data_IF_569980419153
#
_entry.id   IF_569980419153
#
_cell.length_a   1.000
_cell.length_b   1.000
_cell.length_c   1.000
_cell.angle_alpha   90.00
_cell.angle_beta   90.00
_cell.angle_gamma   90.00
#
_symmetry.space_group_name_H-M   'P 1'
#
loop_
_entity.id
_entity.type
_entity.pdbx_description
1 polymer ?
#
# COMPACT_ATOMS: atom_id res chain seq x y z
N UNK A 1 23.76 -6.52 -32.02
CA UNK A 1 23.40 -4.92 -31.13
C UNK A 1 22.05 -4.71 -31.52
N UNK A 2 21.58 -4.70 -29.96
CA UNK A 2 20.14 -3.90 -29.96
C UNK A 2 19.70 -2.65 -29.81
N UNK A 3 19.55 -1.87 -30.48
CA UNK A 3 19.27 -0.73 -30.51
C UNK A 3 18.23 -0.15 -29.36
N UNK A 4 18.90 1.00 -27.86
CA UNK A 4 18.46 1.38 -27.58
C UNK A 4 17.26 2.08 -27.71
N UNK A 5 15.94 1.95 -27.04
CA UNK A 5 14.45 2.02 -27.42
C UNK A 5 14.57 3.30 -27.70
N UNK A 6 14.85 4.34 -28.29
CA UNK A 6 14.27 5.68 -28.15
C UNK A 6 13.36 5.69 -27.36
N UNK A 7 13.63 6.52 -26.55
CA UNK A 7 12.24 7.43 -25.68
C UNK A 7 11.54 8.35 -26.81
N UNK A 8 10.09 7.58 -26.71
CA UNK A 8 9.13 8.73 -27.56
C UNK A 8 9.47 9.95 -27.04
N UNK A 9 9.17 11.06 -28.23
CA UNK A 9 9.27 12.38 -28.26
C UNK A 9 8.60 13.09 -26.69
N UNK A 10 7.79 12.67 -26.96
CA UNK A 10 6.71 12.59 -25.43
C UNK A 10 7.59 12.70 -23.84
N UNK A 11 8.28 11.29 -24.17
CA UNK A 11 8.79 10.81 -22.90
C UNK A 11 10.61 11.73 -22.89
N UNK A 12 10.84 11.99 -24.06
CA UNK A 12 12.08 13.08 -23.99
C UNK A 12 11.94 14.06 -23.26
N UNK A 13 10.66 15.04 -23.93
CA UNK A 13 10.26 15.93 -23.22
C UNK A 13 9.84 15.74 -21.84
N UNK A 14 9.23 15.03 -21.35
CA UNK A 14 8.99 14.42 -20.01
C UNK A 14 10.41 14.41 -18.73
N UNK A 15 11.38 13.72 -19.27
CA UNK A 15 12.73 13.43 -18.75
C UNK A 15 13.46 14.30 -18.73
N UNK A 16 13.47 15.43 -19.58
CA UNK A 16 13.94 16.58 -19.99
C UNK A 16 13.22 18.17 -19.29
N UNK A 17 12.19 17.85 -18.63
CA UNK A 17 11.43 18.94 -17.64
C UNK A 17 12.70 19.25 -16.76
N UNK A 18 13.39 20.31 -16.32
CA UNK A 18 14.16 20.22 -15.51
C UNK A 18 13.02 20.35 -13.63
N UNK A 19 12.67 19.26 -12.97
CA UNK A 19 12.23 19.14 -11.73
C UNK A 19 12.60 20.80 -11.04
N UNK A 20 11.60 21.55 -11.57
CA UNK A 20 11.51 22.83 -10.66
C UNK A 20 12.13 22.46 -9.25
N UNK A 21 12.94 23.72 -8.45
CA UNK A 21 12.93 23.55 -7.25
C UNK A 21 11.90 23.68 -6.26
N UNK A 22 12.35 22.26 -5.40
CA UNK A 22 10.98 21.51 -4.61
C UNK A 22 11.42 23.13 -3.21
N UNK A 23 12.05 24.05 -3.06
CA UNK A 23 12.70 24.72 -2.28
C UNK A 23 11.39 25.81 -2.09
N UNK A 24 10.98 26.04 -0.82
CA UNK A 24 9.74 26.98 -0.61
C UNK A 24 8.82 26.70 -0.52
N UNK A 25 8.52 25.47 -1.49
CA UNK A 25 7.13 24.66 -1.65
C UNK A 25 6.81 23.72 -0.58
N UNK A 26 5.39 23.49 -0.65
CA UNK A 26 4.92 22.26 0.19
C UNK A 26 4.39 21.00 -0.60
N UNK A 27 4.83 19.64 -0.19
CA UNK A 27 4.16 18.72 -0.91
C UNK A 27 3.38 17.85 0.00
N UNK A 28 2.56 18.20 -1.00
CA UNK A 28 1.26 17.15 -0.51
C UNK A 28 1.08 15.52 -0.94
N UNK A 29 1.18 14.59 -0.09
CA UNK A 29 0.77 13.31 -0.02
C UNK A 29 0.15 12.65 -0.06
N UNK A 30 -1.26 12.20 -1.00
CA UNK A 30 -2.73 11.26 -0.95
C UNK A 30 -1.92 10.23 0.21
N UNK A 31 -3.10 10.07 0.87
CA UNK A 31 -3.19 9.28 2.28
C UNK A 31 -3.49 7.94 1.95
N UNK A 32 -2.91 7.14 0.94
CA UNK A 32 -3.40 5.52 0.53
C UNK A 32 -3.69 4.63 1.04
N UNK A 33 -2.71 4.31 2.25
CA UNK A 33 -2.62 3.73 3.95
C UNK A 33 -2.23 4.92 4.42
N UNK A 34 -3.15 5.55 5.76
CA UNK A 34 -3.07 6.70 6.73
C UNK A 34 -2.11 6.69 7.23
N UNK A 35 -1.22 5.60 8.01
CA UNK A 35 -0.05 5.53 8.33
C UNK A 35 1.17 5.70 8.01
N UNK A 36 1.02 4.71 7.07
CA UNK A 36 1.97 5.03 5.96
C UNK A 36 2.36 5.90 5.25
N UNK A 37 0.81 6.65 4.74
CA UNK A 37 1.43 8.39 4.31
C UNK A 37 2.08 9.40 5.40
N UNK A 38 1.88 9.45 6.71
CA UNK A 38 2.08 9.97 7.57
C UNK A 38 3.47 9.46 7.68
N UNK A 39 3.42 8.68 7.57
CA UNK A 39 4.92 7.76 8.30
C UNK A 39 6.38 8.53 6.88
N UNK A 40 5.25 8.29 5.71
CA UNK A 40 6.51 9.07 4.24
C UNK A 40 6.49 10.52 4.30
N UNK A 41 5.46 10.98 5.12
CA UNK A 41 5.89 12.38 5.47
C UNK A 41 6.57 12.59 6.67
N UNK A 42 6.92 12.31 6.64
CA UNK A 42 8.10 12.24 8.26
C UNK A 42 9.49 11.97 7.51
N UNK A 43 9.58 10.95 6.39
CA UNK A 43 10.40 11.06 5.55
C UNK A 43 11.15 12.10 5.17
N UNK A 44 10.00 12.60 4.58
CA UNK A 44 10.55 14.19 3.53
C UNK A 44 10.88 15.04 4.41
N UNK A 45 10.47 15.32 5.51
CA UNK A 45 10.58 16.23 6.52
C UNK A 45 12.47 15.65 7.16
N UNK A 46 12.42 14.49 7.47
CA UNK A 46 13.72 14.28 7.97
C UNK A 46 15.15 14.65 7.14
N UNK A 47 14.61 15.11 5.58
CA UNK A 47 15.33 15.67 4.57
C UNK A 47 15.44 17.21 4.59
N UNK A 48 14.89 18.11 5.92
CA UNK A 48 14.75 19.32 5.39
C UNK A 48 13.56 19.57 3.99
N UNK A 49 12.81 18.66 3.65
CA UNK A 49 11.85 18.72 2.89
C UNK A 49 9.71 18.81 3.40
N UNK A 50 9.48 20.51 3.10
CA UNK A 50 7.67 20.94 3.76
C UNK A 50 7.19 19.70 3.26
N UNK A 51 6.22 19.17 4.31
CA UNK A 51 5.61 17.69 3.02
C UNK A 51 4.08 17.58 4.74
N UNK A 52 3.24 17.43 3.67
CA UNK A 52 1.77 17.28 4.59
C UNK A 52 1.16 16.07 3.59
N UNK A 53 0.14 15.38 4.56
CA UNK A 53 -0.66 14.20 3.72
C UNK A 53 -1.85 15.71 3.34
N UNK A 54 -3.03 15.13 2.68
CA UNK A 54 -3.45 15.58 1.64
C UNK A 54 -4.98 15.95 3.12
N UNK A 55 -6.00 16.52 3.13
CA UNK A 55 -6.93 16.73 4.10
C UNK A 55 -8.00 15.63 3.76
N UNK A 56 -8.17 14.88 4.40
CA UNK A 56 -8.84 13.62 4.63
C UNK A 56 -10.11 13.45 3.58
N UNK A 57 -10.20 12.10 3.15
CA UNK A 57 -10.71 12.51 2.36
C UNK A 57 -12.87 12.28 2.54
N UNK A 58 -13.82 13.18 1.58
CA UNK A 58 -14.77 13.23 2.34
C UNK A 58 -15.66 13.65 0.99
N UNK A 59 -17.01 13.82 1.64
CA UNK A 59 -17.99 13.84 0.48
C UNK A 59 -17.82 15.19 -1.10
N UNK A 60 -16.79 16.57 -0.83
CA UNK A 60 -16.23 17.18 -1.59
C UNK A 60 -15.00 16.28 -2.34
N UNK A 61 -14.34 15.41 -2.17
CA UNK A 61 -13.63 14.60 -3.35
C UNK A 61 -14.30 14.03 -3.44
N UNK A 62 -15.78 13.41 -3.49
CA UNK A 62 -16.70 12.60 -4.34
C UNK A 62 -16.74 13.77 -5.29
N UNK A 63 -17.19 14.75 -4.77
CA UNK A 63 -17.91 16.02 -5.62
C UNK A 63 -16.69 16.52 -6.89
N UNK A 64 -15.92 16.60 -6.13
CA UNK A 64 -14.29 17.26 -7.25
C UNK A 64 -13.69 16.39 -8.30
N UNK A 65 -13.69 15.09 -7.47
CA UNK A 65 -13.71 13.52 -8.62
C UNK A 65 -14.55 13.31 -9.40
N UNK A 66 -15.50 13.47 -9.15
CA UNK A 66 -16.74 13.33 -10.33
C UNK A 66 -16.64 14.82 -10.98
N UNK A 67 -16.06 15.69 -10.74
CA UNK A 67 -16.37 17.01 -11.72
C UNK A 67 -15.27 17.17 -12.30
N UNK A 68 -14.17 16.97 -12.31
CA UNK A 68 -12.55 16.69 -12.69
C UNK A 68 -12.45 15.61 -13.80
N UNK A 69 -13.11 14.23 -13.77
CA UNK A 69 -12.79 13.35 -14.37
C UNK A 69 -13.84 12.60 -15.03
N UNK A 70 -13.66 11.82 -16.22
CA UNK A 70 -14.72 11.30 -17.24
C UNK A 70 -15.99 10.64 -17.06
N UNK A 71 -15.55 9.60 -15.74
CA UNK A 71 -15.98 8.59 -15.67
C UNK A 71 -15.19 7.13 -15.68
N UNK A 72 -14.72 7.32 -17.08
CA UNK A 72 -13.92 5.75 -17.17
C UNK A 72 -12.53 6.08 -16.51
N UNK A 73 -11.91 6.53 -15.81
CA UNK A 73 -10.85 6.17 -14.78
C UNK A 73 -11.39 5.32 -13.83
N UNK A 74 -10.37 4.82 -13.18
CA UNK A 74 -10.21 3.99 -11.91
C UNK A 74 -11.03 4.80 -11.14
N UNK A 75 -11.38 4.83 -9.82
CA UNK A 75 -11.21 4.65 -8.66
C UNK A 75 -10.74 5.25 -8.03
N UNK A 76 -9.37 4.54 -8.02
CA UNK A 76 -8.24 5.71 -7.13
C UNK A 76 -7.78 7.10 -8.00
N UNK A 77 -8.18 6.99 -8.87
CA UNK A 77 -7.85 7.98 -9.85
C UNK A 77 -8.36 9.70 -9.33
N UNK A 78 -10.22 8.76 -9.53
CA UNK A 78 -11.01 9.61 -8.72
C UNK A 78 -10.83 10.54 -7.90
N UNK A 79 -10.31 9.53 -6.64
CA UNK A 79 -10.57 10.22 -4.87
C UNK A 79 -9.03 10.93 -5.33
N UNK A 80 -7.85 10.29 -5.54
CA UNK A 80 -6.97 11.03 -5.72
C UNK A 80 -6.95 12.98 -6.37
N UNK A 81 -7.58 12.45 -7.52
CA UNK A 81 -7.79 13.75 -8.45
C UNK A 81 -8.87 15.00 -7.17
N UNK A 82 -10.00 13.96 -6.96
CA UNK A 82 -10.94 14.86 -5.90
C UNK A 82 -10.40 15.55 -4.49
N UNK A 83 -8.85 14.87 -3.60
CA UNK A 83 -8.18 15.31 -2.68
C UNK A 83 -7.77 16.17 -3.26
N UNK A 84 -6.41 16.18 -4.71
CA UNK A 84 -6.04 17.55 -4.65
C UNK A 84 -6.39 18.50 -5.52
N UNK A 85 -7.81 18.59 -5.93
CA UNK A 85 -8.55 19.67 -6.13
C UNK A 85 -9.60 19.83 -5.19
N UNK A 86 -9.71 19.48 -4.16
CA UNK A 86 -10.48 20.11 -2.81
C UNK A 86 -9.32 21.16 -2.58
N UNK A 87 -8.09 20.30 -2.00
CA UNK A 87 -6.82 21.33 -1.53
C UNK A 87 -6.56 22.39 -2.13
N UNK A 88 -6.19 22.18 -3.74
CA UNK A 88 -6.18 23.38 -4.60
C UNK A 88 -7.40 24.62 -4.31
N UNK A 89 -8.51 24.18 -4.24
CA UNK A 89 -9.52 25.45 -3.87
C UNK A 89 -10.14 25.35 -2.58
N UNK A 90 -8.88 25.02 -1.56
CA UNK A 90 -9.20 25.51 -0.71
C UNK A 90 -9.02 27.06 0.01
N UNK A 91 -9.73 28.04 0.92
CA UNK A 91 -9.25 29.52 0.93
C UNK A 91 -7.33 29.34 1.47
N UNK A 92 -6.90 30.31 1.13
CA UNK A 92 -4.87 30.31 1.81
C UNK A 92 -4.26 29.53 1.40
N UNK A 93 -4.72 29.00 -0.12
CA UNK A 93 -3.62 27.44 -0.66
C UNK A 93 -3.08 28.60 -1.96
N UNK A 94 -1.77 28.74 -2.28
CA UNK A 94 -1.28 29.46 -2.88
C UNK A 94 -0.88 28.01 -4.26
N UNK A 95 -1.35 27.76 -5.14
CA UNK A 95 -1.20 26.64 -6.11
C UNK A 95 0.43 26.90 -6.62
N UNK A 96 0.67 28.07 -6.34
CA UNK A 96 2.59 28.24 -6.88
C UNK A 96 3.50 27.50 -5.93
N UNK A 97 3.05 27.24 -4.80
CA UNK A 97 3.96 26.54 -3.69
C UNK A 97 3.31 25.73 -3.64
N UNK A 98 2.47 24.43 -4.46
CA UNK A 98 1.92 23.36 -3.30
C UNK A 98 2.46 22.47 -4.82
N UNK A 99 2.98 21.16 -4.09
CA UNK A 99 3.67 19.98 -4.64
C UNK A 99 2.77 18.52 -4.72
N UNK A 100 2.44 18.24 -5.65
CA UNK A 100 0.94 17.26 -5.57
C UNK A 100 2.25 16.12 -5.98
N UNK A 101 2.31 14.83 -4.80
CA UNK A 101 2.87 13.61 -4.74
C UNK A 101 2.14 12.75 -5.37
N UNK A 102 2.62 12.32 -6.96
CA UNK A 102 1.61 11.23 -7.63
C UNK A 102 2.74 10.76 -8.58
N UNK A 103 2.88 9.31 -7.41
CA UNK A 103 4.00 8.21 -8.55
C UNK A 103 3.78 7.47 -9.53
N UNK A 104 4.19 7.27 -10.17
CA UNK A 104 4.23 6.07 -11.49
C UNK A 104 4.76 5.12 -11.65
N UNK A 105 4.16 4.13 -12.27
CA UNK A 105 4.72 3.37 -12.59
C UNK A 105 4.37 2.17 -13.90
N UNK A 106 5.34 1.48 -14.37
CA UNK A 106 5.44 0.69 -16.17
C UNK A 106 4.44 -0.15 -15.99
N UNK A 107 3.75 -0.30 -14.88
CA UNK A 107 2.46 -1.91 -14.78
C UNK A 107 1.82 -1.75 -15.73
N UNK A 108 1.40 -3.17 -15.86
CA UNK A 108 -0.26 -3.21 -16.99
C UNK A 108 -1.23 -2.27 -17.06
N UNK A 109 -1.51 -2.17 -15.83
CA UNK A 109 -3.07 -1.00 -15.19
C UNK A 109 -2.47 0.50 -15.86
N UNK A 110 -3.94 1.24 -15.22
CA UNK A 110 -3.67 2.63 -16.03
C UNK A 110 -3.33 3.73 -14.47
N UNK A 111 -2.87 2.87 -13.90
CA UNK A 111 -1.72 3.90 -12.43
C UNK A 111 -0.65 5.25 -13.52
N UNK A 112 0.05 4.42 -14.88
CA UNK A 112 1.05 4.66 -15.22
C UNK A 112 0.65 6.49 -15.99
N UNK A 113 -1.12 6.40 -15.84
CA UNK A 113 -1.09 7.56 -16.43
C UNK A 113 -1.73 8.37 -16.08
N UNK A 114 -1.69 8.21 -14.41
CA UNK A 114 -2.05 9.08 -13.34
C UNK A 114 -1.70 10.29 -13.30
N UNK A 115 -0.36 10.30 -12.96
CA UNK A 115 0.40 12.09 -13.37
C UNK A 115 0.01 12.54 -14.60
N UNK A 116 0.28 12.03 -15.45
CA UNK A 116 0.11 12.92 -16.76
C UNK A 116 -1.71 13.29 -17.14
N UNK A 117 -2.52 12.20 -16.52
CA UNK A 117 -4.15 13.03 -16.64
C UNK A 117 -4.02 13.90 -15.62
N UNK A 118 -3.61 13.70 -14.30
CA UNK A 118 -3.56 15.37 -13.37
C UNK A 118 -2.78 16.47 -13.51
N UNK A 119 -1.86 16.62 -14.05
CA UNK A 119 -0.74 17.27 -15.14
C UNK A 119 -2.34 18.33 -16.34
N UNK A 120 -2.61 17.53 -17.52
CA UNK A 120 -4.24 17.83 -17.98
C UNK A 120 -5.10 18.34 -17.28
N UNK A 121 -5.29 17.74 -16.26
CA UNK A 121 -6.19 18.52 -15.53
C UNK A 121 -5.68 19.51 -15.02
N UNK A 122 -4.83 19.78 -14.13
CA UNK A 122 -4.76 21.08 -13.32
C UNK A 122 -4.20 21.89 -14.40
N UNK A 123 -3.49 21.75 -15.86
CA UNK A 123 -3.52 23.02 -16.35
C UNK A 123 -4.76 23.63 -17.13
N UNK A 124 -5.50 22.34 -18.08
CA UNK A 124 -7.05 22.89 -18.28
C UNK A 124 -7.73 23.94 -17.19
N UNK A 125 -7.44 23.80 -16.12
CA UNK A 125 -8.14 24.56 -14.76
C UNK A 125 -7.87 25.41 -14.22
N UNK A 126 -6.53 25.99 -14.59
CA UNK A 126 -5.87 27.71 -14.66
C UNK A 126 -4.81 26.94 -12.98
N UNK A 127 -4.10 25.66 -12.67
CA UNK A 127 -3.34 25.30 -12.08
C UNK A 127 -1.77 25.22 -12.38
N UNK A 128 -1.64 25.60 -13.46
CA UNK A 128 -0.21 25.24 -14.28
C UNK A 128 0.87 25.89 -13.68
N UNK A 129 0.67 26.58 -12.34
CA UNK A 129 2.01 26.81 -11.43
C UNK A 129 2.27 25.63 -10.34
N UNK A 130 1.02 24.64 -10.19
CA UNK A 130 1.15 23.67 -9.25
C UNK A 130 2.44 22.51 -10.35
N UNK A 131 3.06 21.92 -9.16
CA UNK A 131 3.68 20.71 -9.39
C UNK A 131 3.50 19.62 -9.34
N UNK A 132 3.81 18.76 -10.20
CA UNK A 132 3.17 17.59 -9.79
C UNK A 132 4.54 16.44 -9.67
N UNK A 133 5.40 15.74 -8.45
CA UNK A 133 6.28 15.29 -8.22
C UNK A 133 5.63 13.96 -8.48
N UNK A 134 5.95 13.09 -9.65
CA UNK A 134 5.90 12.04 -9.89
C UNK A 134 7.15 11.21 -10.09
N UNK A 135 7.78 10.34 -9.23
CA UNK A 135 8.80 9.55 -9.32
C UNK A 135 8.52 8.01 -9.51
N UNK A 136 8.89 7.76 -10.89
CA UNK A 136 8.88 6.09 -11.27
C UNK A 136 9.49 4.84 -10.71
N UNK A 137 9.13 3.87 -10.59
CA UNK A 137 9.78 2.87 -9.73
C UNK A 137 11.39 2.23 -10.68
N UNK A 138 11.97 2.98 -11.81
CA UNK A 138 13.00 2.84 -12.42
C UNK A 138 13.90 3.90 -12.43
N UNK A 139 13.54 5.26 -12.12
CA UNK A 139 14.18 6.77 -12.18
C UNK A 139 13.91 6.83 -10.40
N UNK A 140 13.66 6.23 -9.19
CA UNK A 140 13.86 6.14 -8.11
C UNK A 140 14.25 7.84 -7.15
N UNK A 141 13.03 8.24 -7.62
CA UNK A 141 13.20 9.66 -7.18
C UNK A 141 14.38 10.44 -7.71
N UNK A 142 14.59 10.76 -9.12
CA UNK A 142 16.44 11.64 -9.60
C UNK A 142 15.31 12.83 -9.11
N UNK A 143 14.19 13.55 -8.97
CA UNK A 143 14.09 14.57 -8.84
C UNK A 143 14.44 15.24 -7.53
N UNK A 144 14.86 14.58 -6.71
CA UNK A 144 15.12 14.63 -5.37
C UNK A 144 16.86 14.98 -5.34
N UNK A 145 17.49 14.88 -6.81
CA UNK A 145 19.23 14.78 -6.72
C UNK A 145 19.76 13.99 -5.89
N UNK A 146 21.03 14.35 -4.96
CA UNK A 146 21.93 13.97 -3.75
C UNK A 146 20.77 12.99 -2.60
N UNK A 147 19.73 14.01 -2.74
CA UNK A 147 18.72 13.28 -1.29
C UNK A 147 17.94 12.07 -1.69
N UNK A 148 17.55 11.32 -3.10
CA UNK A 148 17.17 10.35 -3.85
C UNK A 148 17.54 9.12 -2.84
N UNK A 149 18.53 8.86 -2.81
CA UNK A 149 19.35 7.85 -1.97
C UNK A 149 18.81 7.77 -0.66
N UNK A 150 18.95 8.41 0.33
CA UNK A 150 18.66 8.79 1.84
C UNK A 150 17.16 8.56 1.79
N UNK A 151 16.65 9.50 1.09
CA UNK A 151 15.06 9.24 0.60
C UNK A 151 14.63 7.76 0.50
N UNK A 152 15.19 6.90 -0.52
CA UNK A 152 14.39 5.57 -0.13
C UNK A 152 14.70 4.96 0.79
N UNK A 153 15.83 5.12 1.31
CA UNK A 153 16.13 4.10 2.05
C UNK A 153 14.84 4.45 3.76
N UNK A 154 15.05 5.86 3.90
CA UNK A 154 14.36 6.17 4.89
C UNK A 154 12.74 6.00 4.62
N UNK A 155 12.41 6.72 3.32
CA UNK A 155 10.82 5.95 2.82
C UNK A 155 10.56 4.11 2.91
N UNK A 156 11.82 3.58 2.83
CA UNK A 156 11.49 1.84 2.45
C UNK A 156 11.12 1.67 4.10
N UNK A 157 11.92 1.95 4.83
CA UNK A 157 11.85 2.25 6.37
C UNK A 157 10.74 2.40 7.16
N UNK A 158 10.07 3.99 6.84
CA UNK A 158 8.97 4.34 6.97
C UNK A 158 7.90 3.79 6.53
N UNK A 159 7.82 2.86 5.34
CA UNK A 159 6.65 2.09 5.29
C UNK A 159 6.99 0.89 5.71
N UNK A 160 7.69 0.58 6.15
CA UNK A 160 7.55 -1.03 6.81
C UNK A 160 7.68 -1.35 8.76
N UNK A 161 7.49 0.11 8.95
CA UNK A 161 7.41 0.48 10.42
C UNK A 161 5.86 0.87 10.78
N UNK A 162 5.88 1.46 9.43
CA UNK A 162 3.96 1.79 9.44
C UNK A 162 2.97 0.23 9.23
N UNK A 163 3.77 -0.21 8.45
CA UNK A 163 2.85 -1.63 7.75
C UNK A 163 2.90 -2.44 9.45
N UNK A 164 4.01 -2.32 10.03
CA UNK A 164 4.05 -3.17 11.27
C UNK A 164 3.21 -2.88 12.50
N UNK A 165 2.75 -1.55 12.39
CA UNK A 165 1.60 -0.85 13.64
C UNK A 165 0.49 -1.13 13.31
N UNK A 166 0.00 -0.77 11.64
CA UNK A 166 -1.40 -0.91 11.17
C UNK A 166 -1.31 -2.61 11.91
N UNK A 167 -0.66 -3.84 11.50
CA UNK A 167 -0.65 -5.12 11.97
C UNK A 167 -0.59 -5.28 13.05
N UNK A 168 -0.58 -4.53 14.51
CA UNK A 168 -0.70 -4.35 15.38
C UNK A 168 -2.29 -3.70 15.77
N UNK A 169 -2.40 -2.50 15.51
CA UNK A 169 -3.85 -2.21 15.18
C UNK A 169 -4.82 -3.42 14.86
N UNK A 170 -4.48 -4.23 13.55
CA UNK A 170 -5.68 -5.03 13.40
C UNK A 170 -5.55 -6.16 14.29
N UNK A 171 -4.36 -6.68 14.57
CA UNK A 171 -4.17 -7.69 15.60
C UNK A 171 -4.95 -7.91 17.06
N UNK A 172 -4.75 -6.80 17.33
CA UNK A 172 -5.71 -5.97 19.05
C UNK A 172 -7.05 -5.23 18.79
N UNK A 173 -7.25 -4.60 17.87
CA UNK A 173 -8.56 -3.85 17.99
C UNK A 173 -9.36 -5.11 17.54
N UNK A 174 -9.73 -5.67 17.21
CA UNK A 174 -11.08 -6.74 17.17
C UNK A 174 -10.90 -7.21 18.27
N UNK A 175 -10.31 -6.98 19.12
CA UNK A 175 -10.38 -8.29 21.09
C UNK A 175 -10.38 -6.93 22.10
N UNK A 176 -10.32 -5.72 21.97
CA UNK A 176 -10.22 -4.83 22.50
C UNK A 176 -11.13 -5.06 23.58
N UNK A 177 -10.75 -4.77 24.90
CA UNK A 177 -11.93 -4.48 26.02
C UNK A 177 -12.01 -3.34 26.52
N UNK A 178 -11.75 -2.01 26.23
CA UNK A 178 -12.16 -0.58 25.68
C UNK A 178 -11.92 -0.33 24.77
N UNK A 179 -13.78 0.23 24.35
CA UNK A 179 -13.79 0.51 22.72
C UNK A 179 -12.73 1.67 22.41
N UNK A 180 -12.07 1.72 21.66
CA UNK A 180 -11.36 2.90 20.78
C UNK A 180 -9.89 3.09 21.44
N UNK A 181 -9.72 2.23 22.61
CA UNK A 181 -7.84 1.96 23.91
C UNK A 181 -6.93 1.88 22.14
N UNK A 182 -7.27 0.34 21.23
CA UNK A 182 -6.28 0.18 20.40
C UNK A 182 -6.17 1.25 19.60
N UNK A 183 -6.80 1.73 19.06
CA UNK A 183 -6.81 3.19 17.95
C UNK A 183 -6.32 3.93 18.91
N UNK A 184 -6.38 4.66 20.09
CA UNK A 184 -6.02 5.86 20.36
C UNK A 184 -3.89 5.25 20.63
N UNK A 185 -3.80 3.77 21.23
CA UNK A 185 -2.29 3.34 21.11
C UNK A 185 -1.75 3.72 19.85
N UNK A 186 -2.44 3.08 18.87
CA UNK A 186 -1.88 2.92 17.33
C UNK A 186 -1.33 4.63 16.84
N UNK A 187 -2.48 5.51 16.99
CA UNK A 187 -2.35 6.89 17.29
C UNK A 187 -0.96 7.67 17.65
N UNK A 188 -0.79 7.00 19.11
CA UNK A 188 0.44 7.33 19.73
C UNK A 188 1.58 7.21 19.13
N UNK A 189 1.56 6.00 18.47
CA UNK A 189 2.57 4.93 18.23
C UNK A 189 2.93 5.87 16.65
N UNK A 190 2.41 5.94 16.05
CA UNK A 190 2.65 6.61 14.99
C UNK A 190 3.22 7.85 14.69
N UNK A 191 2.63 8.82 16.31
CA UNK A 191 3.26 10.39 16.53
C UNK A 191 4.65 9.86 16.69
N UNK A 192 5.05 8.76 17.84
CA UNK A 192 6.17 8.41 18.16
C UNK A 192 6.87 7.99 16.65
N UNK A 193 6.89 7.40 16.15
CA UNK A 193 7.52 7.15 15.17
C UNK A 193 7.66 8.10 13.49
N UNK A 194 6.77 9.06 13.49
CA UNK A 194 7.17 9.96 12.80
C UNK A 194 8.14 11.22 13.15
N UNK A 195 7.36 11.01 14.47
CA UNK A 195 9.19 12.20 15.17
C UNK A 195 10.24 12.09 15.58
N UNK A 196 10.24 10.45 15.22
CA UNK A 196 11.24 9.84 15.37
C UNK A 196 12.47 9.63 13.80
N UNK A 197 11.47 9.14 13.34
CA UNK A 197 12.02 9.39 11.47
C UNK A 197 12.40 11.02 11.43
N UNK A 198 11.89 12.11 11.36
CA UNK A 198 12.09 13.28 11.57
C UNK A 198 13.34 13.90 12.61
N UNK A 199 13.68 13.24 13.47
CA UNK A 199 14.47 13.79 14.14
C UNK A 199 16.06 12.99 13.97
N UNK A 200 15.97 11.36 13.34
CA UNK A 200 16.74 10.69 13.67
C UNK A 200 17.65 10.96 12.65
N UNK A 201 19.30 11.29 12.62
CA UNK A 201 19.90 11.18 11.91
C UNK A 201 20.15 10.44 10.87
N UNK A 202 20.34 11.05 9.44
CA UNK A 202 20.31 10.22 8.23
C UNK A 202 21.09 9.19 7.96
N UNK A 203 22.64 9.07 8.83
CA UNK A 203 23.10 8.09 8.80
C UNK A 203 22.15 6.26 8.92
N UNK A 204 22.40 5.52 8.13
CA UNK A 204 21.57 4.23 8.04
C UNK A 204 21.79 3.39 9.46
N UNK A 205 22.83 3.39 9.90
CA UNK A 205 22.81 2.25 11.23
C UNK A 205 22.44 3.15 12.29
N UNK A 206 21.93 3.87 12.53
CA UNK A 206 22.31 5.04 13.85
C UNK A 206 20.45 5.07 13.03
N UNK A 207 19.90 5.48 12.44
CA UNK A 207 18.71 5.97 12.13
C UNK A 207 17.70 4.11 12.25
N UNK A 208 18.16 3.40 11.43
CA UNK A 208 17.85 1.70 11.66
C UNK A 208 17.87 1.81 13.42
N UNK A 209 18.28 1.80 14.45
CA UNK A 209 18.37 1.83 15.61
C UNK A 209 17.13 2.87 16.42
N UNK A 210 16.96 3.87 16.12
CA UNK A 210 16.56 4.56 16.44
C UNK A 210 14.74 4.51 15.73
N UNK A 211 14.73 3.91 14.88
CA UNK A 211 13.43 3.52 14.03
C UNK A 211 12.74 1.88 15.15
N UNK A 212 14.08 1.40 15.19
CA UNK A 212 13.75 -0.02 15.84
C UNK A 212 13.20 0.34 17.39
N UNK A 213 14.17 1.06 18.24
CA UNK A 213 13.63 1.44 19.31
C UNK A 213 12.33 2.05 19.39
N UNK A 214 11.96 3.31 18.58
CA UNK A 214 10.68 3.72 18.37
C UNK A 214 9.63 1.86 18.42
N UNK A 215 9.63 1.49 17.37
CA UNK A 215 8.81 0.13 17.27
C UNK A 215 8.77 -0.49 18.58
N UNK A 216 9.71 -0.76 18.88
CA UNK A 216 9.92 -1.67 20.32
C UNK A 216 9.09 -0.99 21.49
N UNK A 217 9.04 0.59 21.81
CA UNK A 217 8.26 1.43 22.91
C UNK A 217 6.90 1.09 22.25
N UNK A 218 6.45 1.37 21.19
CA UNK A 218 5.21 1.19 20.54
C UNK A 218 4.70 -0.26 20.63
N UNK A 219 5.68 -1.39 20.26
CA UNK A 219 5.49 -2.94 20.74
C UNK A 219 4.64 -2.83 22.44
N UNK A 220 5.72 -2.32 23.36
CA UNK A 220 5.46 -2.34 24.52
C UNK A 220 3.79 -1.92 25.01
N UNK A 221 3.56 -1.20 24.46
CA UNK A 221 2.54 -0.14 24.89
C UNK A 221 1.06 -1.21 24.14
N UNK A 222 1.27 -1.47 23.10
CA UNK A 222 0.13 -2.50 22.18
C UNK A 222 -0.17 -3.51 23.71
N UNK A 223 1.33 -4.38 24.02
CA UNK A 223 0.83 -5.40 25.08
C UNK A 223 0.53 -5.02 26.42
N UNK A 224 0.23 -3.38 26.33
CA UNK A 224 -0.61 -3.57 27.49
C UNK A 224 -2.03 -3.41 27.65
N UNK A 225 -2.35 -3.20 26.31
CA UNK A 225 -4.02 -3.51 26.28
C UNK A 225 -4.89 -4.96 26.54
N UNK A 226 -5.69 -4.45 27.40
CA UNK A 226 -6.30 -5.69 28.07
C UNK A 226 -7.39 -6.11 26.19
N UNK A 227 -6.86 -7.74 26.31
CA UNK A 227 -7.61 -8.21 25.53
C UNK A 227 -8.80 -9.28 25.88
N UNK A 228 -10.22 -9.22 25.10
CA UNK A 228 -10.28 -10.62 24.94
C UNK A 228 -10.97 -11.02 23.61
N UNK A 229 -9.69 -12.56 23.67
CA UNK A 229 -9.94 -13.22 22.34
C UNK A 229 -11.07 -13.82 22.50
N UNK A 230 -11.71 -13.62 21.10
CA UNK A 230 -13.01 -15.24 20.97
C UNK A 230 -12.80 -16.78 19.99
N UNK A 231 -11.48 -17.31 20.26
CA UNK A 231 -11.43 -18.40 19.63
C UNK A 231 -12.05 -18.62 18.39
N UNK A 232 -13.45 -18.30 18.65
CA UNK A 232 -14.54 -18.70 17.26
C UNK A 232 -14.66 -17.54 16.28
N UNK A 233 -14.26 -16.48 16.28
CA UNK A 233 -14.02 -15.23 15.76
C UNK A 233 -13.39 -15.86 14.30
N UNK A 234 -14.03 -15.44 13.28
CA UNK A 234 -13.37 -16.41 12.02
C UNK A 234 -12.25 -14.84 11.41
N UNK A 235 -11.27 -15.06 10.75
CA UNK A 235 -10.34 -14.43 10.34
C UNK A 235 -9.96 -14.48 8.75
N UNK A 236 -10.13 -12.97 8.39
CA UNK A 236 -10.85 -13.14 7.59
C UNK A 236 -9.35 -12.33 6.37
N UNK A 237 -8.85 -12.91 5.29
CA UNK A 237 -7.87 -12.30 4.83
C UNK A 237 -8.13 -11.35 3.48
N UNK A 238 -7.14 -9.98 3.71
CA UNK A 238 -7.67 -9.12 2.83
C UNK A 238 -6.51 -8.33 2.00
N UNK A 239 -7.01 -9.13 0.79
CA UNK A 239 -6.51 -8.84 -0.55
C UNK A 239 -7.03 -7.70 -1.34
N UNK A 240 -6.52 -7.69 -2.65
CA UNK A 240 -7.30 -6.47 -3.89
C UNK A 240 -5.81 -5.10 -3.94
N UNK A 241 -6.64 -4.40 -5.04
CA UNK A 241 -5.73 -3.28 -5.58
C UNK A 241 -5.69 -2.25 -4.32
N UNK A 242 -3.87 -2.09 -4.04
CA UNK A 242 -3.45 -1.54 -3.26
C UNK A 242 -4.09 -0.49 -2.73
N UNK A 243 -4.45 0.86 -3.29
CA UNK A 243 -5.07 1.73 -3.10
C UNK A 243 -6.54 1.35 -2.59
N UNK A 244 -7.53 0.62 -3.38
CA UNK A 244 -8.39 0.45 -2.65
C UNK A 244 -8.83 -0.19 -1.45
N UNK A 245 -7.95 -1.50 -1.28
CA UNK A 245 -7.74 -2.04 -0.09
C UNK A 245 -6.90 -1.24 0.90
N UNK A 246 -6.24 -0.75 0.66
CA UNK A 246 -5.69 0.04 2.09
C UNK A 246 -6.55 2.14 2.56
N UNK A 247 -7.04 2.03 1.66
CA UNK A 247 -7.81 3.82 1.87
C UNK A 247 -8.85 3.75 2.25
N UNK A 248 -9.12 3.49 3.56
CA UNK A 248 -10.39 3.95 4.43
C UNK A 248 -11.74 4.65 3.58
N UNK A 249 -11.74 5.38 2.99
CA UNK A 249 -13.29 6.04 2.29
C UNK A 249 -12.79 5.81 1.03
N UNK A 250 -12.33 5.01 0.41
CA UNK A 250 -12.67 4.31 -0.66
C UNK A 250 -12.76 2.85 -0.80
N UNK A 251 -12.93 2.01 0.42
CA UNK A 251 -13.59 1.12 0.64
C UNK A 251 -14.54 0.69 1.67
N UNK A 252 -14.98 2.40 2.27
CA UNK A 252 -16.15 2.17 2.88
C UNK A 252 -16.16 2.34 4.18
N UNK A 253 -15.04 2.04 4.47
CA UNK A 253 -14.36 1.24 6.04
C UNK A 253 -14.51 0.39 6.20
N UNK A 254 -14.35 -1.25 5.36
CA UNK A 254 -14.62 -2.27 5.07
C UNK A 254 -14.17 -3.59 6.31
N UNK A 255 -12.98 -2.77 6.61
CA UNK A 255 -12.36 -3.70 7.74
C UNK A 255 -13.01 -3.55 9.60
N UNK A 256 -13.05 -1.91 9.51
CA UNK A 256 -14.21 -1.97 10.45
C UNK A 256 -15.16 -2.35 10.77
N UNK A 257 -15.56 -2.32 9.71
CA UNK A 257 -17.09 -3.15 9.69
C UNK A 257 -17.15 -4.43 9.68
N UNK A 258 -15.91 -5.24 9.26
CA UNK A 258 -15.68 -6.40 9.52
C UNK A 258 -16.03 -7.09 11.17
N UNK A 259 -15.04 -6.19 11.55
CA UNK A 259 -14.35 -6.07 13.23
C UNK A 259 -16.08 -5.93 13.91
N UNK A 260 -16.53 -5.02 13.53
CA UNK A 260 -18.17 -4.57 14.36
C UNK A 260 -18.98 -5.89 13.88
N UNK A 261 -18.82 -6.88 13.35
CA UNK A 261 -19.42 -8.07 13.08
C UNK A 261 -18.75 -9.21 13.88
N UNK A 262 -17.67 -9.31 14.44
CA UNK A 262 -16.33 -10.07 15.09
C UNK A 262 -15.39 -10.74 14.27
N UNK A 263 -15.36 -10.45 13.00
CA UNK A 263 -14.37 -10.83 12.54
C UNK A 263 -12.84 -10.07 12.72
N UNK A 264 -11.91 -10.96 12.78
CA UNK A 264 -10.67 -10.50 12.58
C UNK A 264 -10.21 -10.27 10.80
N UNK A 265 -9.19 -9.20 10.60
CA UNK A 265 -8.73 -8.47 9.07
C UNK A 265 -7.26 -9.04 9.51
N UNK A 266 -6.57 -10.02 7.64
CA UNK A 266 -5.68 -10.15 8.02
C UNK A 266 -5.26 -9.35 6.30
N UNK A 267 -4.65 -8.11 6.70
CA UNK A 267 -4.31 -7.05 5.86
C UNK A 267 -3.52 -7.39 5.08
N UNK A 268 -3.21 -7.23 3.42
CA UNK A 268 -1.93 -7.41 3.01
C UNK A 268 -1.10 -5.86 2.94
N UNK A 269 -0.08 -6.00 3.18
CA UNK A 269 1.17 -5.10 3.34
C UNK A 269 1.53 -4.09 1.99
N UNK A 270 1.88 -2.93 2.31
CA UNK A 270 2.24 -1.90 1.51
C UNK A 270 3.27 -2.64 0.75
N UNK A 271 4.33 -3.42 1.72
CA UNK A 271 5.38 -3.81 1.31
C UNK A 271 5.93 -4.83 0.34
N UNK A 272 4.58 -5.29 0.23
CA UNK A 272 4.47 -6.46 -0.93
C UNK A 272 4.93 -5.79 -1.94
N UNK A 273 4.19 -5.16 -2.27
CA UNK A 273 4.20 -4.63 -3.57
C UNK A 273 6.14 -3.79 -3.80
N UNK A 274 6.81 -3.34 -3.11
CA UNK A 274 8.33 -2.99 -3.18
C UNK A 274 8.69 -4.50 -3.38
N UNK A 275 8.38 -5.41 -3.02
CA UNK A 275 9.23 -6.73 -3.04
C UNK A 275 8.69 -7.50 -4.78
N UNK A 276 7.22 -6.73 -5.18
CA UNK A 276 7.14 -7.43 -6.16
C UNK A 276 7.80 -6.64 -7.48
N UNK A 277 7.77 -5.33 -7.36
CA UNK A 277 8.26 -4.52 -7.93
C UNK A 277 9.91 -4.82 -7.79
N UNK A 278 10.66 -5.31 -6.89
CA UNK A 278 12.08 -5.53 -6.80
C UNK A 278 12.40 -7.08 -7.58
N UNK A 279 11.25 -8.01 -7.30
CA UNK A 279 11.25 -8.93 -8.26
C UNK A 279 11.19 -8.91 -9.57
N UNK A 280 10.08 -8.29 -10.29
CA UNK A 280 9.92 -7.78 -11.44
C UNK A 280 11.31 -6.79 -11.68
N UNK A 281 12.01 -5.60 -11.39
CA UNK A 281 13.23 -5.52 -11.98
C UNK A 281 14.00 -6.64 -12.35
N UNK A 282 14.75 -7.68 -11.16
CA UNK A 282 15.46 -9.05 -11.71
C UNK A 282 14.78 -9.88 -13.12
N UNK A 283 13.59 -9.98 -13.07
CA UNK A 283 13.38 -10.87 -14.15
C UNK A 283 13.03 -9.86 -15.17
N UNK A 284 13.02 -8.86 -15.27
CA UNK A 284 13.53 -7.53 -17.00
C UNK A 284 14.74 -7.77 -17.03
N UNK A 285 15.91 -7.68 -16.23
CA UNK A 285 16.88 -7.36 -16.43
C UNK A 285 17.81 -8.98 -16.61
N UNK A 286 16.70 -9.98 -16.36
CA UNK A 286 17.11 -11.30 -16.58
C UNK A 286 16.71 -11.68 -18.53
N UNK A 287 15.55 -10.82 -18.70
CA UNK A 287 14.64 -10.95 -19.86
C UNK A 287 15.72 -10.16 -21.21
N UNK A 288 16.11 -9.28 -20.48
CA UNK A 288 16.84 -8.47 -21.52
C UNK A 288 18.58 -8.48 -21.84
N UNK A 289 18.78 -9.90 -21.04
CA UNK A 289 20.42 -10.38 -20.98
C UNK A 289 21.47 -9.29 -20.22
N UNK A 290 20.70 -8.35 -19.54
CA UNK A 290 21.73 -7.61 -18.93
C UNK A 290 21.72 -8.11 -17.66
N UNK A 291 21.76 -9.19 -17.17
CA UNK A 291 21.91 -10.47 -15.53
C UNK A 291 23.43 -9.84 -15.11
N UNK A 292 24.52 -9.86 -15.74
CA UNK A 292 25.97 -9.13 -15.06
C UNK A 292 26.28 -7.48 -15.73
N UNK A 293 25.07 -6.82 -15.42
CA UNK A 293 25.50 -5.31 -15.27
C UNK A 293 25.00 -4.70 -14.09
N UNK A 294 25.86 -3.36 -13.98
CA UNK A 294 25.94 -2.12 -12.74
C UNK A 294 24.83 -1.83 -12.31
N UNK A 295 24.13 -2.32 -13.39
CA UNK A 295 22.03 -2.20 -12.92
C UNK A 295 21.63 -3.16 -12.07
N UNK A 296 22.23 -4.59 -12.14
CA UNK A 296 21.75 -5.90 -11.28
C UNK A 296 22.45 -5.65 -10.54
N UNK A 297 23.78 -5.40 -10.11
CA UNK A 297 24.27 -5.08 -8.57
C UNK A 297 23.96 -4.13 -8.18
N UNK A 298 23.44 -2.83 -8.59
CA UNK A 298 23.18 -2.00 -7.57
C UNK A 298 21.29 -2.40 -7.59
N UNK A 299 20.60 -3.54 -8.03
CA UNK A 299 19.80 -3.85 -7.33
C UNK A 299 19.71 -4.76 -6.62
N UNK A 300 20.71 -5.90 -6.14
CA UNK A 300 21.29 -6.71 -5.67
C UNK A 300 21.46 -6.10 -4.54
N UNK A 301 22.45 -5.21 -4.11
CA UNK A 301 22.70 -4.56 -3.02
C UNK A 301 21.39 -3.99 -2.39
N UNK A 302 20.59 -3.22 -3.00
CA UNK A 302 19.33 -2.39 -2.61
C UNK A 302 18.40 -3.64 -1.96
N UNK A 303 18.23 -4.94 -2.56
CA UNK A 303 17.77 -6.09 -2.05
C UNK A 303 18.34 -6.60 -0.83
N UNK A 304 19.71 -6.69 -0.85
CA UNK A 304 20.15 -7.01 0.32
C UNK A 304 19.80 -6.27 1.85
N UNK A 305 20.41 -4.66 1.16
CA UNK A 305 20.15 -4.36 2.32
C UNK A 305 18.49 -3.94 3.03
N UNK A 306 17.67 -4.44 1.69
CA UNK A 306 16.03 -3.63 2.46
C UNK A 306 15.87 -4.81 3.18
N UNK A 307 16.21 -6.02 2.93
CA UNK A 307 15.98 -7.11 3.79
C UNK A 307 16.20 -7.53 5.28
N UNK A 308 17.50 -6.52 5.19
CA UNK A 308 18.70 -6.54 6.08
C UNK A 308 17.80 -5.60 7.03
N UNK A 309 17.16 -4.19 6.84
CA UNK A 309 16.36 -3.43 7.18
C UNK A 309 14.72 -4.24 7.71
N UNK A 310 14.24 -4.44 7.30
CA UNK A 310 13.08 -5.65 7.53
C UNK A 310 13.09 -6.50 8.04
N UNK A 311 14.26 -7.16 8.72
CA UNK A 311 14.72 -8.39 9.50
C UNK A 311 15.00 -7.18 10.53
N UNK A 312 15.44 -6.68 10.64
CA UNK A 312 15.98 -6.13 12.23
C UNK A 312 15.28 -5.22 12.70
N UNK A 313 13.94 -4.71 11.76
CA UNK A 313 12.82 -3.81 12.41
C UNK A 313 11.87 -5.13 12.67
N UNK A 314 12.03 -6.10 11.91
CA UNK A 314 10.73 -7.26 12.41
C UNK A 314 11.19 -8.45 13.68
N UNK A 315 12.60 -8.26 13.75
CA UNK A 315 12.66 -9.19 14.95
C UNK A 315 11.98 -8.88 16.36
N UNK A 316 11.85 -7.69 16.76
CA UNK A 316 11.67 -7.53 18.15
C UNK A 316 10.06 -8.16 17.69
N UNK A 317 9.05 -8.63 17.18
CA UNK A 317 7.89 -8.65 16.52
C UNK A 317 7.56 -9.98 16.54
N UNK A 318 8.59 -10.70 16.18
CA UNK A 318 8.63 -12.64 16.01
C UNK A 318 7.69 -12.99 17.27
N UNK A 319 7.58 -13.11 18.08
CA UNK A 319 6.51 -13.73 18.90
C UNK A 319 5.44 -13.03 18.79
N UNK A 320 4.67 -12.11 18.82
CA UNK A 320 3.56 -11.03 18.40
C UNK A 320 3.23 -11.37 16.87
N UNK A 321 3.54 -11.27 15.88
CA UNK A 321 3.10 -11.61 14.95
C UNK A 321 3.55 -13.64 14.79
N UNK A 322 3.87 -14.47 15.44
CA UNK A 322 3.43 -15.66 15.31
C UNK A 322 2.29 -16.38 15.08
N UNK A 323 2.19 -16.84 14.20
CA UNK A 323 0.80 -17.47 13.07
C UNK A 323 0.56 -16.64 12.00
N UNK A 324 0.86 -15.16 12.29
CA UNK A 324 0.48 -14.15 11.22
C UNK A 324 1.87 -13.82 10.53
N UNK A 325 2.64 -14.65 9.95
CA UNK A 325 4.02 -14.44 9.25
C UNK A 325 3.68 -14.07 7.48
N UNK A 326 4.51 -12.97 7.17
CA UNK A 326 4.50 -12.48 6.05
C UNK A 326 5.54 -13.74 5.20
N UNK A 327 4.44 -13.76 3.80
CA UNK A 327 5.48 -14.78 2.72
C UNK A 327 6.64 -13.64 2.37
N UNK A 328 7.55 -14.76 2.09
CA UNK A 328 8.71 -13.96 1.14
C UNK A 328 8.33 -13.69 -0.38
N UNK A 329 8.09 -13.01 -1.28
CA UNK A 329 7.84 -12.87 -2.61
C UNK A 329 7.85 -13.97 -3.23
N UNK A 330 9.13 -14.79 -3.66
CA UNK A 330 9.16 -16.30 -3.97
C UNK A 330 8.24 -17.18 -3.44
N UNK A 331 7.96 -17.14 -2.51
CA UNK A 331 6.97 -18.04 -1.92
C UNK A 331 5.11 -17.65 -2.61
N UNK A 332 5.21 -16.51 -2.29
CA UNK A 332 3.86 -15.81 -3.14
C UNK A 332 4.27 -15.99 -4.49
N UNK A 333 5.19 -15.54 -5.06
CA UNK A 333 4.81 -15.94 -6.68
C UNK A 333 4.74 -17.34 -6.66
N UNK A 334 5.07 -18.10 -6.42
CA UNK A 334 5.15 -20.09 -6.30
C UNK A 334 3.52 -19.81 -6.20
N UNK A 335 3.24 -19.32 -5.01
CA UNK A 335 1.62 -19.83 -4.82
C UNK A 335 0.60 -18.81 -5.77
N UNK A 336 0.97 -18.27 -6.41
CA UNK A 336 0.00 -18.01 -8.04
C UNK A 336 0.48 -18.85 -8.93
N UNK A 337 1.58 -19.56 -9.08
CA UNK A 337 1.78 -20.14 -10.32
C UNK A 337 1.07 -21.32 -10.78
N UNK A 338 0.33 -21.85 -10.05
CA UNK A 338 -0.54 -22.91 -10.87
C UNK A 338 -2.17 -22.68 -11.27
N UNK A 339 -2.68 -21.42 -10.56
CA UNK A 339 -2.97 -20.26 -11.16
C UNK A 339 -3.20 -19.40 -11.98
N UNK A 340 -2.01 -18.40 -12.02
CA UNK A 340 -1.65 -17.03 -12.57
C UNK A 340 -0.51 -17.08 -12.87
N UNK A 341 0.35 -17.79 -13.66
CA UNK A 341 1.85 -17.79 -13.82
C UNK A 341 2.44 -16.78 -13.77
N UNK A 342 3.13 -16.14 -12.95
CA UNK A 342 4.35 -14.66 -12.99
C UNK A 342 4.85 -14.53 -14.02
N UNK A 343 5.26 -15.55 -15.38
CA UNK A 343 5.62 -15.42 -15.88
C UNK A 343 4.94 -14.50 -17.52
N UNK A 344 3.88 -14.96 -17.29
CA UNK A 344 2.70 -14.50 -18.73
C UNK A 344 1.83 -13.59 -17.88
N UNK A 345 1.49 -13.62 -16.70
CA UNK A 345 0.67 -12.60 -15.75
C UNK A 345 1.40 -11.55 -14.95
N UNK A 346 1.66 -10.20 -15.43
CA UNK A 346 2.13 -9.16 -14.32
C UNK A 346 1.62 -7.86 -13.49
N UNK A 347 1.51 -7.70 -12.43
CA UNK A 347 0.58 -6.44 -11.86
C UNK A 347 0.29 -7.35 -10.74
N UNK A 348 -1.13 -6.60 -9.87
CA UNK A 348 -1.14 -7.02 -8.43
C UNK A 348 -2.05 -8.44 -8.66
N UNK A 349 -3.05 -8.50 -9.62
CA UNK A 349 -3.69 -9.95 -9.87
C UNK A 349 -2.83 -11.17 -9.59
N UNK A 350 -1.29 -11.25 -9.90
CA UNK A 350 -0.14 -12.36 -9.38
C UNK A 350 -0.22 -12.14 -7.83
N UNK A 351 0.31 -11.05 -7.51
CA UNK A 351 -0.13 -10.54 -5.83
C UNK A 351 -0.95 -11.41 -5.16
N UNK A 352 -2.68 -10.96 -5.67
CA UNK A 352 -3.54 -10.94 -4.73
C UNK A 352 -3.95 -12.53 -4.98
N UNK A 353 -3.81 -13.24 -6.26
CA UNK A 353 -4.07 -14.85 -6.15
C UNK A 353 -2.70 -15.70 -5.19
N UNK A 354 -1.60 -15.31 -5.32
CA UNK A 354 -0.63 -15.59 -4.60
C UNK A 354 -0.81 -15.52 -3.12
N UNK A 355 -1.51 -14.53 -2.79
CA UNK A 355 -0.77 -14.20 -1.36
C UNK A 355 -2.95 -14.73 -0.57
N UNK A 356 -3.94 -15.01 -1.95
CA UNK A 356 -5.14 -15.48 -0.96
C UNK A 356 -4.77 -16.75 -0.70
N UNK A 357 -4.33 -17.52 -1.43
CA UNK A 357 -3.44 -18.95 -1.79
C UNK A 357 -2.83 -19.54 -0.32
N UNK A 358 -1.95 -18.10 -0.21
CA UNK A 358 -0.55 -18.34 1.34
C UNK A 358 -2.02 -17.94 2.41
N UNK A 359 -2.46 -17.09 2.26
CA UNK A 359 -3.47 -17.14 3.62
C UNK A 359 -4.65 -18.27 4.18
N UNK A 360 -4.81 -18.87 2.90
CA UNK A 360 -5.79 -19.91 2.87
C UNK A 360 -4.84 -21.00 3.70
N UNK A 361 -3.30 -21.14 3.33
CA UNK A 361 -2.73 -22.20 3.35
C UNK A 361 -2.31 -21.82 5.09
N UNK A 362 -2.20 -20.46 5.97
CA UNK A 362 -2.24 -20.38 7.03
C UNK A 362 -3.77 -20.38 7.90
N UNK A 363 -4.49 -20.62 7.39
CA UNK A 363 -5.88 -21.11 7.90
C UNK A 363 -6.96 -19.90 8.27
N UNK A 364 -6.84 -19.29 7.54
CA UNK A 364 -7.95 -17.89 7.37
C UNK A 364 -9.12 -18.65 6.87
N UNK A 365 -10.46 -17.78 7.35
CA UNK A 365 -11.42 -18.40 7.36
C UNK A 365 -12.38 -17.47 6.09
N UNK A 366 -11.75 -16.84 5.38
CA UNK A 366 -12.51 -16.63 4.27
C UNK A 366 -11.37 -15.53 3.55
N UNK A 367 -11.22 -15.20 2.30
CA UNK A 367 -10.97 -14.00 1.73
C UNK A 367 -11.80 -13.21 1.13
N UNK A 368 -11.55 -11.84 1.45
CA UNK A 368 -12.36 -10.30 0.59
C UNK A 368 -10.90 -10.51 -0.22
N UNK A 369 -11.17 -9.87 -1.82
CA UNK A 369 -10.80 -8.93 -2.71
C UNK A 369 -11.18 -7.55 -2.53
N UNK A 370 -10.59 -6.30 -2.07
CA UNK A 370 -10.97 -5.21 -2.41
C UNK A 370 -10.41 -4.53 -3.43
N UNK A 371 -11.58 -4.18 -4.35
CA UNK A 371 -10.97 -3.56 -5.45
C UNK A 371 -11.74 -2.40 -6.56
N UNK A 372 -11.26 -1.76 -7.16
CA UNK A 372 -12.66 -0.58 -7.92
C UNK A 372 -13.04 -1.33 -8.85
N UNK A 373 -13.84 -0.74 -9.10
CA UNK A 373 -15.05 -1.42 -10.33
C UNK A 373 -14.12 -1.33 -11.57
N UNK A 374 -14.29 -1.92 -12.71
CA UNK A 374 -13.62 -2.03 -13.80
C UNK A 374 -12.13 -2.13 -13.56
N UNK A 375 -11.78 -2.53 -11.98
CA UNK A 375 -10.55 -2.58 -12.06
C UNK A 375 -9.87 -4.34 -12.69
N UNK A 376 -8.92 -4.19 -13.78
CA UNK A 376 -8.04 -4.75 -14.35
C UNK A 376 -7.51 -6.36 -13.31
N UNK A 377 -6.90 -5.30 -12.38
CA UNK A 377 -6.39 -6.47 -11.60
C UNK A 377 -7.51 -7.55 -10.40
N UNK A 378 -8.08 -6.39 -10.19
CA UNK A 378 -9.58 -7.85 -9.59
C UNK A 378 -10.64 -8.29 -10.51
N UNK A 379 -10.94 -7.60 -11.59
CA UNK A 379 -11.19 -9.09 -12.40
C UNK A 379 -10.52 -10.02 -12.83
N UNK A 380 -9.34 -10.14 -12.85
CA UNK A 380 -8.42 -11.45 -13.58
C UNK A 380 -8.54 -11.84 -12.69
N UNK A 381 -8.26 -11.41 -11.11
CA UNK A 381 -8.50 -12.30 -9.98
C UNK A 381 -9.72 -13.01 -9.44
N UNK A 382 -10.61 -12.37 -10.00
CA UNK A 382 -12.24 -12.85 -9.45
C UNK A 382 -12.20 -14.02 -10.29
N UNK A 383 -11.77 -13.96 -11.72
CA UNK A 383 -11.82 -14.94 -12.68
C UNK A 383 -11.20 -16.17 -12.37
N UNK A 384 -10.20 -16.40 -11.51
CA UNK A 384 -9.32 -17.34 -10.97
C UNK A 384 -9.75 -17.96 -9.54
N UNK A 385 -10.92 -17.19 -9.12
CA UNK A 385 -10.59 -17.35 -7.50
C UNK A 385 -11.91 -18.49 -7.28
N UNK A 386 -12.94 -18.84 -8.33
CA UNK A 386 -13.69 -20.21 -8.12
C UNK A 386 -12.60 -21.16 -7.99
N UNK A 387 -11.47 -21.67 -8.59
CA UNK A 387 -10.21 -22.31 -8.80
C UNK A 387 -9.57 -22.34 -7.65
N UNK A 388 -9.17 -21.19 -7.22
CA UNK A 388 -8.51 -21.47 -5.96
C UNK A 388 -9.51 -21.62 -4.88
N UNK A 389 -10.74 -21.19 -4.86
CA UNK A 389 -11.52 -21.77 -3.76
C UNK A 389 -11.62 -23.15 -3.59
N UNK A 390 -12.15 -23.75 -4.62
CA UNK A 390 -12.33 -25.26 -5.17
C UNK A 390 -10.59 -26.40 -4.31
N UNK A 391 -9.65 -25.67 -4.70
CA UNK A 391 -8.45 -26.24 -4.01
C UNK A 391 -8.03 -25.66 -3.07
N UNK A 392 -8.57 -24.95 -2.17
CA UNK A 392 -7.87 -25.06 -1.00
C UNK A 392 -9.27 -25.13 -0.47
N UNK A 393 -9.89 -26.03 -0.94
CA UNK A 393 -11.33 -26.78 0.43
C UNK A 393 -12.75 -26.53 0.38
N UNK A 394 -12.77 -25.12 -0.54
CA UNK A 394 -13.51 -24.34 -0.57
C UNK A 394 -14.32 -23.31 0.15
N UNK A 395 -13.22 -22.41 0.49
CA UNK A 395 -13.14 -21.34 0.86
C UNK A 395 -13.97 -20.04 0.62
N UNK A 396 -14.31 -19.40 1.34
CA UNK A 396 -14.94 -18.50 0.79
C UNK A 396 -14.52 -17.37 -0.01
N UNK A 397 -14.29 -16.98 -0.90
CA UNK A 397 -13.53 -15.81 -1.70
C UNK A 397 -14.28 -14.76 -2.16
N UNK A 398 -14.85 -13.60 -2.13
CA UNK A 398 -15.65 -12.65 -2.24
C UNK A 398 -15.18 -11.49 -2.87
N UNK A 399 -15.50 -10.58 -3.89
CA UNK A 399 -14.59 -9.55 -4.37
C UNK A 399 -15.59 -8.53 -4.07
N UNK A 400 -15.55 -7.27 -3.33
CA UNK A 400 -16.07 -6.14 -3.19
C UNK A 400 -15.23 -4.99 -4.32
N UNK A 401 -16.83 -4.56 -5.09
CA UNK A 401 -15.89 -3.18 -5.71
C UNK A 401 -16.62 -2.04 -6.07
N UNK A 402 -15.64 -1.14 -5.33
CA UNK A 402 -15.86 -0.13 -4.79
C UNK A 402 -15.75 1.42 -6.25
N UNK A 403 -17.13 2.11 -6.42
CA UNK A 403 -17.19 2.98 -7.39
C UNK A 403 -16.95 4.38 -6.72
N UNK A 404 -17.61 4.41 -5.41
CA UNK A 404 -18.33 5.38 -4.89
C UNK A 404 -19.75 5.96 -4.90
N UNK A 405 -20.26 4.63 -5.50
CA UNK A 405 -22.20 4.63 -5.25
C UNK A 405 -22.05 4.14 -3.75
N UNK A 406 -23.53 4.02 -3.41
CA UNK A 406 -23.42 2.93 -2.06
C UNK A 406 -24.12 2.12 -2.51
N UNK A 407 -23.53 0.81 -1.77
CA UNK A 407 -23.86 -0.78 -1.73
C UNK A 407 -24.76 -1.00 -0.30
N UNK A 408 -25.28 -1.70 -0.08
CA UNK A 408 -25.47 -2.48 1.21
C UNK A 408 -24.76 -3.26 0.90
N UNK A 409 -22.97 -2.38 1.67
CA UNK A 409 -22.28 -3.28 2.26
C UNK A 409 -22.61 -4.01 3.20
N UNK A 410 -23.24 -4.21 4.35
CA UNK A 410 -23.38 -4.27 5.58
C UNK A 410 -23.81 -5.75 5.81
N UNK A 411 -25.26 -5.95 4.56
CA UNK A 411 -25.82 -6.91 4.48
C UNK A 411 -24.61 -8.12 3.75
N UNK A 412 -24.02 -7.72 2.82
CA UNK A 412 -23.05 -8.84 1.77
C UNK A 412 -22.46 -8.82 3.17
N UNK A 413 -21.70 -8.04 3.96
CA UNK A 413 -20.31 -8.61 5.00
C UNK A 413 -21.25 -9.89 6.02
N UNK A 414 -22.12 -9.15 6.36
CA UNK A 414 -23.33 -10.47 7.24
C UNK A 414 -23.58 -11.70 6.58
N UNK A 415 -23.51 -11.77 5.37
CA UNK A 415 -24.18 -13.10 4.51
C UNK A 415 -22.62 -13.61 4.00
N UNK A 416 -21.53 -12.95 4.01
CA UNK A 416 -20.02 -13.64 3.47
C UNK A 416 -19.57 -14.06 5.09
N UNK A 417 -20.16 -13.43 6.18
CA UNK A 417 -19.34 -13.92 6.96
C UNK A 417 -19.92 -15.34 7.29
N UNK A 418 -21.15 -15.42 7.98
CA UNK A 418 -21.91 -17.38 7.38
C UNK A 418 -21.22 -17.75 6.79
N UNK A 419 -20.88 -17.32 5.48
CA UNK A 419 -20.19 -18.22 4.79
C UNK A 419 -18.53 -18.65 5.20
N UNK A 420 -18.12 -17.75 5.68
CA UNK A 420 -16.81 -18.12 6.58
C UNK A 420 -16.70 -19.00 7.62
N UNK A 421 -17.80 -18.52 8.93
CA UNK A 421 -18.04 -19.34 9.72
C UNK A 421 -18.37 -20.53 9.08
N UNK A 422 -19.06 -21.01 8.49
CA UNK A 422 -19.52 -22.32 8.08
C UNK A 422 -18.61 -23.16 7.35
N UNK A 423 -17.12 -22.16 6.81
CA UNK A 423 -16.26 -22.82 6.14
C UNK A 423 -15.25 -23.49 7.26
N UNK A 424 -15.11 -22.72 8.29
CA UNK A 424 -14.23 -22.56 9.28
C UNK A 424 -14.59 -23.75 9.94
N UNK A 425 -15.66 -24.29 9.94
CA UNK A 425 -15.96 -25.67 10.75
C UNK A 425 -15.41 -27.09 9.99
N UNK A 426 -15.42 -26.78 8.80
CA UNK A 426 -15.25 -27.67 7.42
C UNK A 426 -13.48 -27.72 7.17
N UNK A 427 -12.60 -26.61 7.86
CA UNK A 427 -11.53 -26.18 6.42
C UNK A 427 -10.40 -27.11 6.72
N UNK A 428 -9.46 -27.43 5.85
CA UNK A 428 -8.78 -28.16 5.39
C UNK A 428 -6.94 -27.49 6.58
N UNK A 429 -7.07 -26.38 6.25
CA UNK A 429 -5.86 -25.36 6.90
C UNK A 429 -6.18 -25.05 8.24
N UNK A 430 -5.52 -25.50 8.94
CA UNK A 430 -6.26 -24.25 10.75
C UNK A 430 -5.17 -23.52 11.15
N UNK A 431 -5.70 -22.51 11.71
CA UNK A 431 -4.87 -21.26 12.36
C UNK A 431 -3.98 -22.28 13.43
N UNK A 432 -2.81 -21.89 13.45
CA UNK A 432 -2.01 -22.31 14.79
C UNK A 432 -3.02 -21.79 15.88
N UNK A 433 -2.35 -22.39 16.93
CA UNK A 433 -2.99 -21.97 17.99
C UNK A 433 -2.17 -20.86 18.78
N UNK A 434 -2.93 -19.87 18.88
CA UNK A 434 -2.43 -18.35 19.56
C UNK A 434 -2.75 -18.23 20.48
#
# INVERSE_FOLDING_TARGET
MAGERALSPDEQLRAERPVASLKGKRIYVPPMAYGSARAFVAAFRALGLDAEITPPSDHLTREFGARYTSGDECYPAKVTIGDFMKLLRQPGVDPSRVVLFMPTADGPCRFGQYAPYLERILAVNGFTQTQVLSPTSANAYAGLGELARPFIRTGWRALLAADILQKLLLMHRPHEVNAGQTQAVYEQCLDDLCRTIEQAPLDPPVQLRAIREALIRCRDRFRTIPLRRDPSAPLIGIVGEIFCRLHTFSNENLVERLEGYGAEAWLSDISEWVWYTNAEQFRKLRLTGRRFSKAALAAWIRKYIQHRDEQALLEPFREDFAGYEEPDIHQLLACAQPYLPPGGAMGEMVLNVGKAVYLAQKGVDGIIDISPFTCMNGIVSEAIYPRVSRDMGGIPIRNFYFDGTQSDLDRDLGVYLELARSYRRRKRFHRPAV
#
